data_IF_518361645329
#
_entry.id   IF_518361645329
#
_cell.length_a   1.000
_cell.length_b   1.000
_cell.length_c   1.000
_cell.angle_alpha   90.00
_cell.angle_beta   90.00
_cell.angle_gamma   90.00
#
_symmetry.space_group_name_H-M   'P 1'
#
loop_
_entity.id
_entity.type
_entity.pdbx_description
1 polymer ?
#
# COMPACT_ATOMS: atom_id res chain seq x y z
N UNK A 1 -50.53 -48.08 13.44
CA UNK A 1 -51.05 -47.68 14.51
C UNK A 1 -51.08 -48.19 15.80
N UNK A 2 -51.39 -46.95 16.61
CA UNK A 2 -51.97 -46.87 18.03
C UNK A 2 -51.21 -45.40 18.97
N UNK A 3 -52.29 -45.22 19.69
CA UNK A 3 -52.56 -43.76 20.64
C UNK A 3 -51.98 -44.71 21.79
N UNK A 4 -51.14 -43.58 22.74
CA UNK A 4 -51.23 -43.68 24.34
C UNK A 4 -51.02 -42.12 24.22
N UNK A 5 -51.96 -41.45 24.73
CA UNK A 5 -52.75 -41.64 26.64
C UNK A 5 -52.07 -40.24 27.28
N UNK A 6 -52.66 -39.27 27.27
CA UNK A 6 -52.45 -38.38 28.08
C UNK A 6 -53.16 -38.52 29.27
N UNK A 7 -52.71 -38.19 30.86
CA UNK A 7 -53.31 -37.44 32.12
C UNK A 7 -52.79 -35.95 32.21
N UNK A 8 -53.12 -34.80 32.26
CA UNK A 8 -54.42 -34.02 32.77
C UNK A 8 -54.20 -33.64 33.95
N UNK A 9 -54.13 -32.06 34.14
CA UNK A 9 -54.32 -30.77 35.13
C UNK A 9 -53.23 -30.00 36.05
N UNK A 10 -52.59 -29.61 35.74
CA UNK A 10 -54.28 -28.06 36.29
C UNK A 10 -53.61 -26.60 35.79
N UNK A 11 -54.47 -25.88 34.98
CA UNK A 11 -54.75 -24.63 35.78
C UNK A 11 -53.70 -23.98 35.83
N UNK A 12 -53.26 -22.80 34.68
CA UNK A 12 -53.98 -21.77 34.35
C UNK A 12 -53.58 -20.19 35.30
N UNK A 13 -53.56 -19.46 34.66
CA UNK A 13 -53.45 -18.21 34.58
C UNK A 13 -52.82 -16.82 33.41
N UNK A 14 -53.98 -16.44 33.46
CA UNK A 14 -53.43 -15.29 31.98
C UNK A 14 -53.42 -14.19 32.35
N UNK A 15 -51.88 -13.92 31.75
CA UNK A 15 -51.71 -12.38 30.71
C UNK A 15 -50.83 -12.47 30.22
N UNK A 16 -50.83 -11.79 29.37
CA UNK A 16 -51.86 -10.34 28.52
C UNK A 16 -50.65 -9.48 28.20
N UNK A 17 -49.16 -10.34 27.27
CA UNK A 17 -48.27 -9.10 27.01
C UNK A 17 -48.76 -8.79 25.84
N UNK A 18 -48.84 -7.41 25.76
CA UNK A 18 -48.85 -6.65 24.82
C UNK A 18 -47.19 -6.13 23.98
N UNK A 19 -46.57 -6.64 22.81
CA UNK A 19 -45.69 -6.73 22.07
C UNK A 19 -45.47 -5.08 21.44
N UNK A 20 -44.93 -4.16 22.75
CA UNK A 20 -45.15 -2.77 22.56
C UNK A 20 -43.58 -2.02 21.76
N UNK A 21 -44.34 -1.78 20.32
CA UNK A 21 -43.20 -1.17 19.60
C UNK A 21 -42.15 -0.40 20.47
N UNK A 22 -41.30 -0.45 20.97
CA UNK A 22 -39.76 0.39 21.38
C UNK A 22 -40.05 1.74 20.65
N UNK A 23 -40.94 2.76 21.14
CA UNK A 23 -40.49 4.12 20.66
C UNK A 23 -39.00 4.45 21.40
N UNK A 24 -38.47 4.78 21.10
CA UNK A 24 -36.73 5.12 22.04
C UNK A 24 -37.13 6.74 22.92
N UNK A 25 -37.50 6.75 23.67
CA UNK A 25 -37.70 7.98 24.81
C UNK A 25 -36.65 8.98 24.67
N UNK A 26 -36.80 10.03 24.07
CA UNK A 26 -35.67 10.84 24.18
C UNK A 26 -35.83 11.99 25.97
N UNK A 27 -34.76 11.27 26.12
CA UNK A 27 -34.33 11.84 27.27
C UNK A 27 -33.81 13.55 27.31
N UNK A 28 -34.56 14.59 27.78
CA UNK A 28 -33.90 16.06 27.38
C UNK A 28 -34.31 16.50 29.06
N UNK A 29 -33.16 16.85 30.00
CA UNK A 29 -33.63 17.97 31.11
C UNK A 29 -33.26 19.10 30.47
N UNK A 30 -34.32 19.71 30.43
CA UNK A 30 -34.26 21.31 31.35
C UNK A 30 -35.89 21.55 30.88
N UNK A 31 -37.06 21.84 31.18
CA UNK A 31 -38.27 22.38 31.36
C UNK A 31 -37.95 24.33 31.39
N UNK A 32 -38.25 24.93 30.16
CA UNK A 32 -38.55 26.26 30.54
C UNK A 32 -39.84 26.25 29.58
N UNK A 33 -41.26 26.33 30.55
CA UNK A 33 -42.39 26.71 29.71
C UNK A 33 -42.87 27.76 28.72
N UNK A 34 -42.73 28.14 27.49
CA UNK A 34 -43.65 29.61 27.45
C UNK A 34 -44.26 28.73 25.82
N UNK A 35 -45.53 28.76 26.27
CA UNK A 35 -46.49 28.52 25.19
C UNK A 35 -46.38 30.31 24.88
N UNK A 36 -46.20 30.54 23.36
CA UNK A 36 -46.37 30.65 22.64
C UNK A 36 -45.82 30.91 20.89
N UNK A 37 -46.66 30.52 19.70
CA UNK A 37 -46.31 30.52 18.59
C UNK A 37 -45.85 29.23 18.00
N UNK A 38 -46.64 28.85 16.85
CA UNK A 38 -46.06 28.52 16.17
C UNK A 38 -45.65 28.82 15.02
N UNK A 39 -44.28 28.67 15.12
CA UNK A 39 -42.77 29.44 13.92
C UNK A 39 -41.84 28.50 13.74
N UNK A 40 -41.40 28.28 12.17
CA UNK A 40 -40.42 28.03 11.93
C UNK A 40 -39.19 28.00 12.15
N UNK A 41 -38.72 27.68 13.40
CA UNK A 41 -37.62 27.93 14.25
C UNK A 41 -37.19 26.21 13.62
N UNK A 42 -36.04 26.37 12.60
CA UNK A 42 -35.38 25.16 12.60
C UNK A 42 -33.93 25.44 13.07
N UNK A 43 -33.77 24.18 13.82
CA UNK A 43 -32.77 23.62 14.91
C UNK A 43 -31.54 24.35 13.77
N UNK A 44 -30.73 24.83 14.87
CA UNK A 44 -29.10 25.25 13.97
C UNK A 44 -28.31 23.99 13.60
N UNK A 45 -27.85 23.57 12.51
CA UNK A 45 -26.86 22.16 11.96
C UNK A 45 -26.01 21.94 13.95
N UNK A 46 -25.89 20.95 14.12
CA UNK A 46 -25.05 20.28 15.10
C UNK A 46 -23.51 20.08 14.38
N UNK A 47 -22.58 20.39 15.27
CA UNK A 47 -21.49 19.93 15.38
C UNK A 47 -21.37 18.58 15.84
N UNK A 48 -20.20 18.00 14.57
CA UNK A 48 -20.05 16.41 15.03
C UNK A 48 -18.70 16.24 14.58
N UNK A 49 -18.45 15.11 15.05
CA UNK A 49 -17.17 14.40 14.79
C UNK A 49 -17.01 13.34 13.48
N UNK A 50 -16.35 13.57 12.79
CA UNK A 50 -16.39 12.65 11.25
C UNK A 50 -17.11 12.12 11.22
N UNK A 51 -16.67 10.77 12.19
CA UNK A 51 -17.34 9.25 12.21
C UNK A 51 -18.95 9.84 13.11
N UNK A 52 -19.38 10.26 13.53
CA UNK A 52 -20.70 10.35 13.81
C UNK A 52 -21.70 10.99 13.09
N UNK A 53 -20.61 11.99 11.88
CA UNK A 53 -21.60 12.62 10.74
C UNK A 53 -21.72 11.31 9.87
N UNK A 54 -21.12 10.14 9.59
CA UNK A 54 -21.02 9.64 8.81
C UNK A 54 -22.20 8.39 9.20
N UNK A 55 -22.52 8.36 10.43
CA UNK A 55 -23.82 7.08 10.92
C UNK A 55 -24.69 8.41 10.80
N UNK A 56 -24.85 9.59 11.50
CA UNK A 56 -25.81 10.23 10.91
C UNK A 56 -26.34 10.57 8.89
N UNK A 57 -25.27 10.71 8.59
CA UNK A 57 -25.96 10.80 6.89
C UNK A 57 -26.31 9.45 6.30
N UNK A 58 -25.83 7.81 6.69
CA UNK A 58 -26.37 6.69 6.23
C UNK A 58 -27.96 6.43 6.95
N UNK A 59 -28.15 7.11 7.98
CA UNK A 59 -29.57 7.38 8.65
C UNK A 59 -30.10 8.18 7.90
N UNK A 60 -29.68 9.47 7.42
CA UNK A 60 -30.47 10.36 6.27
C UNK A 60 -30.90 9.55 5.26
N UNK A 61 -30.04 9.26 4.38
CA UNK A 61 -30.02 8.52 3.22
C UNK A 61 -31.31 7.30 3.10
N UNK A 62 -31.43 6.66 4.38
CA UNK A 62 -32.63 5.65 4.26
C UNK A 62 -33.82 6.45 4.57
N UNK A 63 -33.92 7.85 5.52
CA UNK A 63 -35.20 8.25 5.82
C UNK A 63 -35.94 8.94 4.77
N UNK A 64 -35.01 9.56 3.92
CA UNK A 64 -35.02 10.86 2.63
C UNK A 64 -35.37 10.06 1.37
N UNK A 65 -34.40 8.65 1.28
CA UNK A 65 -34.91 7.97 0.14
C UNK A 65 -34.10 8.58 -1.00
N UNK A 66 -35.60 8.75 -2.14
CA UNK A 66 -35.07 9.22 -3.41
C UNK A 66 -34.80 10.74 -3.54
N UNK A 67 -34.97 11.52 -2.09
CA UNK A 67 -35.09 12.98 -2.05
C UNK A 67 -33.45 13.07 -1.66
N UNK A 68 -32.72 12.13 -1.76
CA UNK A 68 -30.88 12.39 -1.24
C UNK A 68 -30.12 12.09 -2.29
N UNK A 69 -29.43 13.15 -2.38
CA UNK A 69 -28.33 13.66 -3.26
C UNK A 69 -26.98 13.35 -2.64
N UNK A 70 -26.61 12.68 -2.15
CA UNK A 70 -25.37 12.81 -1.33
C UNK A 70 -25.62 13.75 -0.38
N UNK A 71 -24.14 13.69 0.18
CA UNK A 71 -23.76 14.13 1.91
C UNK A 71 -22.37 14.57 1.99
N UNK A 72 -21.66 15.31 2.53
CA UNK A 72 -20.31 15.71 2.88
C UNK A 72 -20.08 16.07 4.51
N UNK A 73 -19.21 15.80 4.75
CA UNK A 73 -18.59 16.58 6.39
C UNK A 73 -17.70 17.63 5.48
N UNK A 74 -18.77 18.78 6.39
CA UNK A 74 -17.66 19.95 6.32
C UNK A 74 -16.66 20.00 7.45
N UNK A 75 -15.30 20.24 7.27
CA UNK A 75 -14.56 20.23 8.51
C UNK A 75 -14.45 21.31 8.82
N UNK A 76 -14.56 22.57 8.15
CA UNK A 76 -14.15 24.05 8.84
C UNK A 76 -15.51 24.50 10.45
N UNK A 77 -16.61 24.02 9.44
CA UNK A 77 -17.98 24.06 10.50
C UNK A 77 -18.00 22.96 11.37
N UNK A 78 -17.28 22.03 11.26
CA UNK A 78 -17.49 20.42 11.71
C UNK A 78 -19.21 20.20 11.75
N UNK A 79 -19.74 20.41 10.46
CA UNK A 79 -21.17 19.91 10.44
C UNK A 79 -21.30 19.00 9.04
N UNK A 80 -22.23 18.19 9.53
CA UNK A 80 -23.02 16.95 8.42
C UNK A 80 -23.33 18.31 7.18
N UNK A 81 -23.25 18.27 5.89
CA UNK A 81 -24.15 18.87 5.20
C UNK A 81 -24.78 17.82 4.06
N UNK A 82 -25.93 17.55 4.14
CA UNK A 82 -26.95 16.73 3.31
C UNK A 82 -27.16 17.53 2.12
N UNK A 83 -27.36 17.10 0.87
CA UNK A 83 -27.60 17.29 -0.34
C UNK A 83 -29.29 16.45 -0.47
N UNK A 84 -30.49 17.50 -1.00
CA UNK A 84 -31.65 16.76 -1.27
C UNK A 84 -32.22 17.72 -2.57
N UNK A 85 -32.63 16.72 -3.59
CA UNK A 85 -32.93 17.28 -4.55
C UNK A 85 -35.03 18.10 -4.23
N UNK A 86 -34.86 19.41 -4.40
CA UNK A 86 -36.00 20.10 -4.65
C UNK A 86 -36.96 19.56 -5.14
N UNK A 87 -38.06 19.58 -4.25
CA UNK A 87 -39.09 19.01 -4.76
C UNK A 87 -40.76 19.02 -4.27
N UNK A 88 -41.43 18.62 -4.24
CA UNK A 88 -43.36 18.98 -3.39
C UNK A 88 -43.15 19.23 -1.77
N UNK A 89 -42.10 17.98 -1.73
CA UNK A 89 -42.19 17.44 -0.27
C UNK A 89 -41.58 17.98 0.97
N UNK A 90 -41.66 19.34 1.21
CA UNK A 90 -41.22 20.21 2.06
C UNK A 90 -40.67 19.51 3.46
N UNK A 91 -41.54 18.05 3.86
CA UNK A 91 -41.18 17.42 5.16
C UNK A 91 -39.86 17.05 5.31
N UNK A 92 -39.02 16.27 4.18
CA UNK A 92 -37.76 16.04 4.18
C UNK A 92 -36.44 16.75 4.56
N UNK A 93 -36.67 18.23 4.00
CA UNK A 93 -35.92 19.36 4.09
C UNK A 93 -36.07 19.37 6.14
N UNK A 94 -37.29 19.53 6.70
CA UNK A 94 -37.11 19.32 8.06
C UNK A 94 -37.06 18.44 8.59
N UNK A 95 -37.07 16.76 8.80
CA UNK A 95 -36.43 16.16 8.78
C UNK A 95 -34.75 16.28 9.29
N UNK A 96 -34.01 16.00 8.10
CA UNK A 96 -32.51 16.53 8.12
C UNK A 96 -32.41 17.67 9.01
N UNK A 97 -32.97 18.68 9.19
CA UNK A 97 -32.70 19.55 10.13
C UNK A 97 -32.66 19.84 11.28
N UNK A 98 -33.62 18.54 11.75
CA UNK A 98 -34.44 18.51 12.96
C UNK A 98 -32.74 16.97 13.38
N UNK A 99 -32.78 16.48 12.67
CA UNK A 99 -31.57 15.56 12.83
C UNK A 99 -30.22 16.11 13.09
N UNK A 100 -30.05 17.37 12.95
CA UNK A 100 -29.16 18.46 13.07
C UNK A 100 -28.13 18.22 11.46
N UNK A 101 -28.53 18.18 10.24
CA UNK A 101 -28.03 18.14 9.04
C UNK A 101 -27.96 19.51 8.99
N UNK A 102 -27.12 19.97 7.93
CA UNK A 102 -27.22 21.18 7.66
C UNK A 102 -27.75 20.98 5.82
N UNK A 103 -29.22 21.17 5.27
CA UNK A 103 -29.58 20.77 4.41
C UNK A 103 -28.82 21.76 3.33
N UNK A 104 -29.09 21.34 1.72
CA UNK A 104 -28.58 22.50 0.63
C UNK A 104 -29.56 21.60 -0.63
N UNK A 105 -30.02 22.36 -0.66
CA UNK A 105 -30.74 21.77 -2.34
C UNK A 105 -30.09 21.99 -3.23
N UNK A 106 -30.03 20.72 -4.24
CA UNK A 106 -28.73 20.51 -5.29
C UNK A 106 -29.93 20.13 -6.93
N UNK A 107 -29.13 19.84 -7.45
CA UNK A 107 -30.13 19.68 -9.09
C UNK A 107 -29.85 18.51 -9.80
N UNK A 108 -28.48 17.76 -9.55
CA UNK A 108 -28.74 16.38 -9.58
C UNK A 108 -29.33 15.09 -8.65
N UNK A 109 -30.20 14.40 -9.05
CA UNK A 109 -30.01 13.36 -7.94
C UNK A 109 -29.09 12.34 -8.09
N UNK A 110 -29.22 11.46 -6.94
CA UNK A 110 -28.00 10.38 -7.50
C UNK A 110 -28.38 9.22 -8.85
N UNK A 111 -29.55 9.30 -9.07
CA UNK A 111 -29.94 8.29 -10.34
C UNK A 111 -29.37 8.97 -11.31
N UNK A 112 -29.51 10.18 -11.69
CA UNK A 112 -29.19 11.03 -12.76
C UNK A 112 -27.11 10.99 -12.59
N UNK A 113 -26.69 11.49 -11.58
CA UNK A 113 -25.04 11.39 -11.02
C UNK A 113 -24.79 9.71 -11.74
N UNK A 114 -25.48 8.68 -11.19
CA UNK A 114 -25.02 7.57 -11.57
C UNK A 114 -25.23 7.27 -13.32
N UNK A 115 -26.55 7.67 -13.87
CA UNK A 115 -26.59 7.63 -15.40
C UNK A 115 -25.44 7.92 -16.43
N UNK A 116 -24.98 9.21 -15.78
CA UNK A 116 -23.68 9.95 -16.23
C UNK A 116 -22.05 9.18 -16.48
N UNK A 117 -22.35 8.70 -15.14
CA UNK A 117 -21.27 8.11 -14.54
C UNK A 117 -21.38 6.72 -15.63
N UNK A 118 -22.81 6.29 -15.91
CA UNK A 118 -22.81 4.89 -16.99
C UNK A 118 -22.18 5.74 -18.36
N UNK A 119 -22.89 6.75 -18.40
CA UNK A 119 -22.82 6.70 -20.18
C UNK A 119 -20.86 7.53 -20.35
N UNK A 120 -20.04 7.96 -19.37
CA UNK A 120 -18.53 7.82 -19.14
C UNK A 120 -18.10 6.53 -18.93
N UNK A 121 -18.52 5.46 -18.68
CA UNK A 121 -18.01 4.34 -18.58
C UNK A 121 -18.25 3.35 -20.30
N UNK A 122 -19.77 4.14 -20.91
CA UNK A 122 -19.76 3.48 -22.33
C UNK A 122 -18.94 4.08 -23.00
N UNK A 123 -18.32 5.42 -23.20
CA UNK A 123 -17.65 6.49 -24.29
C UNK A 123 -16.19 6.91 -23.80
N UNK A 124 -15.98 6.77 -22.58
CA UNK A 124 -14.79 7.42 -22.17
C UNK A 124 -13.87 6.54 -21.44
N UNK A 125 -14.40 5.41 -21.60
CA UNK A 125 -13.24 4.16 -20.89
C UNK A 125 -12.14 4.38 -21.29
N UNK A 126 -11.16 5.27 -21.19
CA UNK A 126 -10.06 5.42 -21.50
C UNK A 126 -8.93 5.25 -20.12
N UNK A 127 -7.41 4.53 -21.03
CA UNK A 127 -6.47 4.37 -19.60
C UNK A 127 -6.21 5.80 -19.17
N UNK A 128 -6.00 6.02 -17.91
CA UNK A 128 -4.89 7.42 -17.02
C UNK A 128 -6.77 7.78 -17.27
N UNK A 129 -7.61 7.20 -17.02
CA UNK A 129 -9.14 8.62 -16.62
C UNK A 129 -9.51 7.74 -15.15
N UNK A 130 -10.48 8.73 -14.30
CA UNK A 130 -11.15 8.01 -13.26
C UNK A 130 -12.46 9.01 -13.44
N UNK A 131 -13.23 8.91 -12.31
CA UNK A 131 -14.41 9.71 -12.35
C UNK A 131 -15.06 9.04 -10.63
N UNK A 132 -15.47 10.31 -9.88
CA UNK A 132 -16.53 9.82 -8.21
C UNK A 132 -17.54 11.28 -8.71
N UNK A 133 -18.51 10.74 -7.97
CA UNK A 133 -19.57 12.10 -7.62
C UNK A 133 -19.02 12.72 -6.36
N UNK A 134 -18.42 13.75 -6.99
CA UNK A 134 -18.28 14.86 -5.67
C UNK A 134 -19.54 15.28 -5.00
N UNK A 135 -19.83 15.02 -3.71
CA UNK A 135 -21.12 15.32 -3.18
C UNK A 135 -20.76 17.24 -2.60
N UNK A 136 -19.99 18.18 -2.97
CA UNK A 136 -19.66 19.17 -2.66
C UNK A 136 -19.97 20.33 -3.40
N UNK A 137 -19.84 19.76 -4.81
CA UNK A 137 -20.19 20.28 -6.14
C UNK A 137 -21.45 19.46 -6.98
N UNK A 138 -22.23 18.65 -6.13
CA UNK A 138 -23.15 17.41 -6.73
C UNK A 138 -22.83 17.36 -8.32
N UNK A 139 -21.63 17.35 -8.75
CA UNK A 139 -21.24 16.58 -10.03
C UNK A 139 -20.40 15.61 -9.97
N UNK A 140 -20.40 14.82 -11.21
CA UNK A 140 -18.98 14.10 -11.34
C UNK A 140 -18.02 14.61 -11.64
N UNK A 141 -16.57 14.47 -10.53
CA UNK A 141 -15.59 14.79 -11.00
C UNK A 141 -14.86 14.07 -11.65
N UNK A 142 -14.29 14.15 -13.23
CA UNK A 142 -13.65 13.06 -13.83
C UNK A 142 -11.96 13.82 -13.70
N UNK A 143 -11.78 13.23 -13.67
CA UNK A 143 -9.80 13.35 -13.38
C UNK A 143 -9.13 12.34 -14.86
N UNK A 144 -8.43 13.12 -15.23
CA UNK A 144 -7.53 12.36 -16.34
C UNK A 144 -6.13 12.83 -15.51
N UNK A 145 -5.17 11.68 -16.01
CA UNK A 145 -3.65 11.76 -16.16
C UNK A 145 -2.81 12.50 -16.94
N UNK A 146 -1.91 12.25 -16.56
CA UNK A 146 -0.96 12.96 -17.63
C UNK A 146 -0.63 12.65 -18.62
N UNK A 147 -0.84 11.11 -19.03
CA UNK A 147 -0.64 10.49 -20.42
C UNK A 147 -2.18 10.55 -21.28
N UNK A 148 -3.11 11.09 -21.19
CA UNK A 148 -4.26 11.37 -21.50
C UNK A 148 -4.02 12.33 -22.32
N UNK A 149 -4.03 12.48 -23.69
CA UNK A 149 -3.68 13.31 -24.73
C UNK A 149 -4.10 13.24 -26.24
N UNK A 150 -4.07 14.22 -27.03
CA UNK A 150 -4.16 14.17 -28.34
C UNK A 150 -6.10 14.01 -28.40
N UNK A 151 -6.18 12.88 -29.71
CA UNK A 151 -7.85 12.27 -30.07
C UNK A 151 -8.79 11.72 -28.14
N UNK A 152 -7.16 11.22 -27.29
CA UNK A 152 -8.33 10.33 -26.45
C UNK A 152 -8.72 11.77 -25.16
N UNK A 153 -7.81 12.68 -25.27
CA UNK A 153 -8.49 13.87 -24.21
C UNK A 153 -9.37 14.47 -25.07
N UNK A 154 -9.49 14.88 -26.23
CA UNK A 154 -10.46 15.53 -27.33
C UNK A 154 -12.11 14.74 -27.04
N UNK A 155 -11.31 13.17 -27.36
CA UNK A 155 -12.85 12.18 -26.79
C UNK A 155 -13.52 12.43 -25.26
N UNK A 156 -12.34 12.29 -24.44
CA UNK A 156 -12.92 12.58 -22.76
C UNK A 156 -14.03 14.13 -22.81
N UNK A 157 -13.10 15.03 -23.11
CA UNK A 157 -13.66 16.59 -23.49
C UNK A 157 -14.87 16.41 -23.86
N UNK A 158 -14.96 15.66 -25.02
CA UNK A 158 -16.60 15.53 -25.68
C UNK A 158 -17.78 14.48 -25.05
N UNK A 159 -16.93 14.03 -24.45
CA UNK A 159 -18.44 13.29 -23.69
C UNK A 159 -18.62 13.92 -22.16
N UNK A 160 -17.51 14.52 -21.58
CA UNK A 160 -17.75 15.16 -20.50
C UNK A 160 -19.04 16.42 -21.30
N UNK A 161 -18.35 16.93 -22.04
CA UNK A 161 -19.32 18.53 -22.54
C UNK A 161 -20.77 17.81 -22.44
N UNK A 162 -21.13 16.61 -23.44
CA UNK A 162 -22.22 15.87 -23.79
C UNK A 162 -23.50 15.73 -22.51
N UNK A 163 -22.53 15.69 -21.45
CA UNK A 163 -23.19 15.31 -20.19
C UNK A 163 -23.99 16.68 -19.54
N UNK A 164 -23.05 17.59 -20.54
CA UNK A 164 -23.54 19.20 -20.06
C UNK A 164 -22.54 19.54 -17.94
N UNK A 165 -22.41 21.01 -18.56
CA UNK A 165 -21.72 21.58 -17.19
C UNK A 165 -22.11 21.95 -16.05
N UNK A 166 -23.41 21.29 -16.07
CA UNK A 166 -24.52 21.05 -14.57
C UNK A 166 -24.17 19.49 -13.97
N UNK A 167 -23.60 18.54 -14.88
CA UNK A 167 -23.94 17.19 -14.45
C UNK A 167 -21.90 16.75 -13.97
N UNK A 168 -21.46 16.86 -15.25
CA UNK A 168 -19.89 16.85 -15.57
C UNK A 168 -18.79 17.83 -15.06
N UNK A 169 -17.84 17.25 -14.86
CA UNK A 169 -16.35 18.85 -14.93
C UNK A 169 -15.09 17.58 -15.31
N UNK A 170 -14.33 17.94 -16.00
CA UNK A 170 -12.85 17.67 -15.93
C UNK A 170 -11.89 18.04 -15.18
N UNK A 171 -10.98 17.64 -14.31
CA UNK A 171 -9.59 17.81 -14.16
C UNK A 171 -8.39 17.07 -14.69
N UNK A 172 -7.70 18.21 -15.15
CA UNK A 172 -6.00 16.62 -15.47
C UNK A 172 -4.95 16.88 -14.47
N UNK A 173 -4.40 15.75 -14.29
CA UNK A 173 -3.63 15.58 -12.91
C UNK A 173 -1.86 15.44 -13.75
N UNK A 174 -1.17 16.32 -12.83
CA UNK A 174 0.02 16.26 -13.27
C UNK A 174 0.88 15.36 -13.37
N UNK A 175 0.67 14.20 -12.58
CA UNK A 175 1.25 12.47 -12.85
C UNK A 175 0.47 12.00 -13.62
N UNK A 176 0.96 10.58 -13.33
CA UNK A 176 0.41 9.22 -14.18
C UNK A 176 -0.50 8.13 -12.82
N UNK A 177 -1.98 7.75 -12.97
CA UNK A 177 -2.19 6.98 -12.71
C UNK A 177 -1.50 5.37 -12.85
N UNK A 178 -1.16 5.20 -11.70
CA UNK A 178 -0.49 3.83 -11.61
C UNK A 178 -1.14 3.05 -10.08
N UNK A 179 -0.90 1.75 -10.23
CA UNK A 179 -0.96 0.65 -9.45
C UNK A 179 0.56 0.65 -8.13
N UNK A 180 -0.01 0.86 -7.35
CA UNK A 180 1.22 0.73 -6.29
C UNK A 180 1.75 -0.23 -6.40
N UNK A 181 3.28 -1.02 -6.89
CA UNK A 181 3.62 -2.24 -6.95
C UNK A 181 4.10 -2.39 -5.80
N UNK A 182 3.99 -3.65 -5.07
CA UNK A 182 4.06 -3.82 -3.36
C UNK A 182 4.71 -5.25 -3.42
N UNK A 183 5.81 -5.63 -1.94
CA UNK A 183 6.08 -6.83 -1.99
C UNK A 183 4.65 -7.83 -1.95
N UNK A 184 5.59 -8.87 -3.29
CA UNK A 184 4.97 -10.70 -3.46
C UNK A 184 4.14 -9.87 -4.95
N UNK A 185 4.14 -8.55 -5.44
CA UNK A 185 3.53 -8.67 -6.69
C UNK A 185 4.18 -8.91 -7.70
N UNK A 186 3.60 -9.06 -8.92
CA UNK A 186 4.42 -9.53 -10.10
C UNK A 186 5.49 -8.51 -11.01
N UNK A 187 6.66 -9.23 -11.53
CA UNK A 187 7.53 -8.39 -12.25
C UNK A 187 7.68 -9.11 -13.75
N UNK A 188 7.94 -8.18 -14.63
CA UNK A 188 8.05 -8.66 -15.64
C UNK A 188 9.61 -8.09 -16.63
N UNK A 189 10.34 -9.39 -16.92
CA UNK A 189 11.45 -8.97 -17.96
C UNK A 189 11.65 -9.76 -19.00
N UNK A 190 11.47 -9.32 -20.32
CA UNK A 190 12.51 -10.45 -21.29
C UNK A 190 11.59 -11.54 -21.49
N UNK A 191 10.08 -11.79 -21.43
CA UNK A 191 9.46 -13.19 -20.77
C UNK A 191 9.80 -13.69 -19.77
N UNK A 192 10.65 -13.50 -19.02
CA UNK A 192 10.63 -13.88 -17.10
C UNK A 192 9.51 -12.97 -16.22
N UNK A 193 9.14 -13.75 -15.43
CA UNK A 193 8.33 -13.45 -14.10
C UNK A 193 9.04 -13.19 -12.73
N UNK A 194 8.75 -12.41 -12.26
CA UNK A 194 9.33 -12.32 -11.07
C UNK A 194 8.47 -12.10 -10.28
N UNK A 195 9.04 -12.03 -8.53
CA UNK A 195 8.33 -11.13 -8.10
C UNK A 195 8.94 -9.88 -6.94
N UNK A 196 8.65 -8.75 -6.78
CA UNK A 196 8.60 -7.55 -5.93
C UNK A 196 8.79 -8.69 -4.56
N UNK A 197 9.80 -8.00 -4.19
CA UNK A 197 10.44 -8.14 -2.35
C UNK A 197 10.27 -7.74 -1.20
N UNK A 198 10.73 -6.20 -1.41
CA UNK A 198 10.21 -5.08 -0.61
C UNK A 198 10.77 -3.97 -1.15
N UNK A 199 9.26 -2.68 -0.66
CA UNK A 199 10.06 -1.28 -1.41
C UNK A 199 11.16 -0.75 -0.01
N UNK A 200 11.62 -0.54 -1.22
CA UNK A 200 13.10 0.29 -0.30
C UNK A 200 13.41 1.56 -0.62
N UNK A 201 13.86 2.47 0.08
CA UNK A 201 14.51 3.85 0.02
C UNK A 201 16.03 3.50 -0.39
N UNK A 202 16.51 3.71 -1.38
CA UNK A 202 17.80 3.68 -1.94
C UNK A 202 18.78 4.53 -1.10
N UNK A 203 20.13 4.01 -1.61
CA UNK A 203 20.99 5.36 -0.58
C UNK A 203 21.03 6.60 -1.03
N UNK A 204 20.61 6.61 -1.92
CA UNK A 204 20.75 8.40 -2.47
C UNK A 204 19.11 8.86 -2.70
N UNK A 205 18.49 8.15 -1.81
CA UNK A 205 17.16 8.50 -1.71
C UNK A 205 15.76 8.25 -3.18
N UNK A 206 16.35 7.35 -3.71
CA UNK A 206 15.28 7.35 -4.60
C UNK A 206 14.51 5.71 -4.18
N UNK A 207 13.06 6.24 -4.85
CA UNK A 207 12.30 4.40 -4.67
C UNK A 207 12.66 3.60 -5.06
N UNK A 208 12.43 2.15 -4.47
CA UNK A 208 13.07 1.19 -5.03
C UNK A 208 12.60 0.04 -4.57
N UNK A 209 12.91 -0.99 -5.79
CA UNK A 209 12.46 -2.67 -4.34
C UNK A 209 13.65 -3.59 -4.55
N UNK A 210 13.71 -4.50 -3.47
CA UNK A 210 14.79 -5.66 -3.69
C UNK A 210 13.79 -6.23 -4.58
N UNK A 211 14.70 -7.11 -4.96
CA UNK A 211 14.41 -8.49 -5.97
C UNK A 211 15.19 -9.57 -5.21
N UNK A 212 15.23 -10.59 -6.29
CA UNK A 212 16.50 -11.92 -6.21
C UNK A 212 17.51 -11.62 -7.28
N UNK A 213 18.45 -11.31 -7.25
CA UNK A 213 19.99 -11.16 -7.88
C UNK A 213 19.60 -12.42 -8.86
N UNK A 214 19.27 -13.36 -9.31
CA UNK A 214 19.18 -13.81 -10.67
C UNK A 214 18.12 -13.51 -11.23
N UNK A 215 17.10 -12.21 -10.77
CA UNK A 215 16.56 -11.58 -11.71
C UNK A 215 17.01 -10.78 -12.29
N UNK A 216 17.77 -9.95 -10.82
CA UNK A 216 18.59 -8.70 -11.94
C UNK A 216 19.45 -8.99 -12.54
N UNK A 217 20.42 -9.90 -12.74
CA UNK A 217 21.33 -10.17 -13.67
C UNK A 217 20.52 -10.61 -14.97
N UNK A 218 18.68 -11.62 -14.94
CA UNK A 218 18.57 -11.54 -16.54
C UNK A 218 18.09 -10.58 -17.12
N UNK A 219 17.99 -9.25 -16.59
CA UNK A 219 17.67 -8.13 -17.12
C UNK A 219 17.56 -6.89 -16.72
N UNK A 220 17.94 -6.27 -17.45
CA UNK A 220 18.34 -4.49 -17.03
C UNK A 220 17.22 -3.75 -16.39
N UNK A 221 15.96 -3.77 -16.63
CA UNK A 221 14.61 -3.40 -16.85
C UNK A 221 13.69 -3.66 -16.52
N UNK A 222 12.69 -3.76 -15.48
CA UNK A 222 11.56 -4.19 -15.21
C UNK A 222 9.92 -3.59 -15.24
N UNK A 223 9.19 -4.45 -15.73
CA UNK A 223 7.56 -3.81 -16.07
C UNK A 223 6.87 -4.23 -14.39
N UNK A 224 5.91 -3.40 -14.16
CA UNK A 224 4.62 -4.11 -13.22
C UNK A 224 3.62 -5.00 -13.66
N UNK A 225 3.49 -4.96 -15.50
CA UNK A 225 2.67 -5.42 -15.98
C UNK A 225 3.30 -6.70 -17.60
N UNK A 226 2.64 -7.70 -17.52
CA UNK A 226 3.11 -8.34 -18.87
C UNK A 226 3.04 -8.29 -20.49
N UNK A 227 3.95 -7.82 -20.31
CA UNK A 227 4.49 -7.11 -21.81
C UNK A 227 4.26 -5.17 -21.74
N UNK A 228 3.81 -4.81 -20.54
CA UNK A 228 4.14 -3.42 -20.34
C UNK A 228 5.68 -2.55 -20.97
N UNK A 229 5.68 -1.53 -20.30
CA UNK A 229 6.67 -0.96 -20.54
C UNK A 229 7.31 -0.73 -19.18
N UNK A 230 8.73 -0.52 -19.32
CA UNK A 230 9.50 -1.09 -17.96
C UNK A 230 9.23 0.10 -17.05
N UNK A 231 9.32 0.10 -15.44
CA UNK A 231 8.82 1.51 -14.64
C UNK A 231 9.74 1.40 -13.65
N UNK A 232 11.15 0.47 -13.75
CA UNK A 232 12.33 0.29 -12.84
C UNK A 232 13.21 -0.37 -13.25
N UNK A 233 14.84 0.35 -13.52
CA UNK A 233 15.72 0.01 -13.57
C UNK A 233 16.98 -0.32 -12.47
N UNK A 234 17.67 -1.70 -13.04
CA UNK A 234 18.51 -2.33 -12.12
C UNK A 234 19.73 -1.67 -11.96
N UNK A 235 19.75 -1.25 -10.30
CA UNK A 235 21.22 -0.64 -10.29
C UNK A 235 22.05 -1.47 -9.55
N UNK A 236 21.71 -2.89 -8.70
CA UNK A 236 22.49 -3.64 -8.57
C UNK A 236 22.26 -4.74 -8.63
N UNK A 237 22.98 -5.91 -8.67
CA UNK A 237 22.54 -7.10 -8.41
C UNK A 237 23.58 -8.38 -8.19
N UNK A 238 23.13 -9.17 -7.27
CA UNK A 238 24.32 -9.88 -6.53
C UNK A 238 24.11 -11.81 -6.52
N UNK A 239 24.61 -12.30 -8.08
CA UNK A 239 24.10 -13.87 -8.45
C UNK A 239 25.13 -14.51 -9.59
N UNK A 240 25.59 -15.12 -9.09
CA UNK A 240 25.84 -16.30 -7.34
C UNK A 240 26.75 -15.43 -6.82
N UNK A 241 26.93 -16.59 -5.76
CA UNK A 241 28.35 -16.30 -4.92
C UNK A 241 27.89 -15.35 -3.24
N UNK A 242 27.99 -14.34 -3.02
CA UNK A 242 27.71 -13.93 -1.65
C UNK A 242 26.35 -13.71 -1.53
N UNK A 243 25.30 -13.90 -2.55
CA UNK A 243 23.84 -13.97 -2.32
C UNK A 243 23.17 -14.01 -3.31
N UNK A 244 21.91 -13.81 -3.07
CA UNK A 244 20.74 -13.24 -4.17
C UNK A 244 19.74 -12.49 -3.85
N UNK A 245 20.00 -11.14 -4.80
CA UNK A 245 19.71 -10.50 -4.16
C UNK A 245 19.79 -8.81 -4.94
N UNK A 246 18.97 -8.04 -5.67
CA UNK A 246 18.94 -7.36 -6.25
C UNK A 246 18.61 -5.65 -5.81
N UNK A 247 18.87 -4.75 -5.74
CA UNK A 247 18.43 -3.25 -5.81
C UNK A 247 17.77 -3.12 -7.32
N UNK A 248 16.67 -2.35 -7.35
CA UNK A 248 16.04 -2.18 -8.53
C UNK A 248 15.44 -0.67 -8.14
N UNK A 249 16.03 0.26 -9.01
CA UNK A 249 15.24 1.40 -8.48
C UNK A 249 13.67 2.08 -9.36
N UNK A 250 12.74 3.00 -9.13
CA UNK A 250 11.59 3.06 -10.13
C UNK A 250 12.80 4.39 -10.74
N UNK A 251 11.91 4.32 -12.31
CA UNK A 251 12.90 5.37 -13.03
C UNK A 251 11.86 6.49 -12.90
N UNK A 252 10.83 6.46 -12.32
CA UNK A 252 9.86 7.57 -12.07
C UNK A 252 10.09 8.03 -10.42
N UNK A 253 10.86 9.25 -9.89
CA UNK A 253 11.44 9.41 -8.61
C UNK A 253 10.19 9.80 -7.53
N UNK A 254 8.86 9.92 -8.30
CA UNK A 254 7.98 10.02 -7.76
C UNK A 254 6.94 9.06 -7.15
N UNK A 255 7.04 8.24 -8.01
CA UNK A 255 6.76 6.76 -7.36
C UNK A 255 6.79 6.47 -5.84
N UNK A 256 5.28 6.71 -5.55
CA UNK A 256 4.61 6.12 -4.26
C UNK A 256 5.53 4.24 -3.85
N UNK A 257 6.32 4.40 -3.14
CA UNK A 257 6.75 2.68 -2.87
C UNK A 257 6.68 2.73 -1.53
N UNK A 258 5.07 2.16 -1.37
CA UNK A 258 4.51 1.42 0.09
C UNK A 258 5.34 0.64 0.56
N UNK A 259 6.11 1.13 2.05
CA UNK A 259 6.17 -0.40 2.54
C UNK A 259 5.34 -1.85 3.23
N UNK A 260 4.95 -2.21 2.41
CA UNK A 260 3.95 -3.21 2.40
C UNK A 260 3.86 -4.53 1.32
N UNK A 261 3.37 -5.74 2.10
CA UNK A 261 3.36 -7.11 1.08
C UNK A 261 1.97 -6.83 0.47
N UNK A 262 1.50 -7.19 -0.06
CA UNK A 262 0.12 -7.58 -0.84
C UNK A 262 -0.17 -8.79 -0.66
N UNK A 263 -1.21 -8.79 0.21
CA UNK A 263 -2.10 -10.44 0.27
C UNK A 263 -2.83 -10.78 -0.89
N UNK A 264 -3.40 -9.72 -1.68
CA UNK A 264 -4.27 -9.75 -3.27
C UNK A 264 -5.53 -8.74 -2.45
N UNK A 265 -6.25 -9.40 -1.09
CA UNK A 265 -7.38 -8.50 -0.73
C UNK A 265 -6.94 -7.59 0.17
N UNK A 266 -5.74 -7.69 0.88
CA UNK A 266 -5.45 -6.50 1.87
C UNK A 266 -4.15 -6.46 2.15
N UNK A 267 -3.66 -5.58 2.33
CA UNK A 267 -1.85 -5.60 2.43
C UNK A 267 -1.21 -5.83 4.38
N UNK A 268 0.12 -6.24 4.35
CA UNK A 268 1.02 -6.54 5.74
C UNK A 268 1.67 -5.25 5.71
N UNK A 269 1.66 -4.08 6.65
CA UNK A 269 2.78 -3.33 6.77
C UNK A 269 3.60 -3.54 6.94
N UNK A 270 4.69 -3.54 6.38
CA UNK A 270 6.35 -4.18 6.47
C UNK A 270 6.47 -2.54 7.52
N UNK A 271 7.22 -2.79 8.74
CA UNK A 271 7.92 -1.99 9.95
C UNK A 271 9.54 -1.86 9.82
N UNK A 272 10.35 -2.98 9.45
CA UNK A 272 11.36 -3.10 10.23
C UNK A 272 12.26 -4.49 9.04
N UNK A 273 13.20 -4.55 8.92
CA UNK A 273 13.77 -6.00 8.87
C UNK A 273 14.45 -6.62 10.21
N UNK A 274 14.59 -8.01 10.22
CA UNK A 274 14.69 -8.59 11.10
C UNK A 274 15.90 -9.95 10.65
N UNK A 275 16.69 -10.13 11.42
CA UNK A 275 17.26 -11.54 11.13
C UNK A 275 16.05 -13.20 11.44
N UNK A 276 16.44 -13.86 10.65
CA UNK A 276 15.69 -15.18 10.73
C UNK A 276 16.23 -15.95 11.78
N UNK A 277 15.43 -16.66 12.77
CA UNK A 277 15.77 -17.71 13.51
C UNK A 277 14.79 -18.90 13.28
N UNK A 278 15.62 -20.30 13.82
CA UNK A 278 15.23 -21.42 13.16
C UNK A 278 14.25 -21.48 14.20
N UNK A 279 12.92 -22.10 13.72
CA UNK A 279 11.69 -22.10 14.10
C UNK A 279 10.81 -21.42 14.28
N UNK A 280 11.18 -20.03 13.44
CA UNK A 280 10.11 -19.08 13.11
C UNK A 280 9.24 -18.91 12.19
N UNK A 281 7.98 -18.96 12.66
CA UNK A 281 7.02 -19.08 11.82
C UNK A 281 7.15 -17.77 10.60
N UNK A 282 7.36 -18.04 9.45
CA UNK A 282 6.90 -16.69 8.53
C UNK A 282 5.98 -17.50 7.05
N UNK A 283 5.93 -16.05 6.44
CA UNK A 283 4.73 -16.01 5.23
C UNK A 283 5.68 -15.76 3.82
N UNK A 284 5.01 -16.13 2.86
CA UNK A 284 6.01 -16.05 1.63
C UNK A 284 4.92 -15.41 1.18
N UNK A 285 4.82 -14.20 -0.04
CA UNK A 285 4.19 -13.96 -0.64
C UNK A 285 4.95 -14.16 -1.97
N UNK A 286 4.78 -14.30 -3.01
CA UNK A 286 5.14 -14.27 -4.27
C UNK A 286 3.90 -14.23 -5.52
N UNK A 287 4.13 -14.13 -6.98
CA UNK A 287 3.37 -13.39 -7.63
C UNK A 287 2.56 -15.35 -8.41
N UNK A 288 3.76 -16.13 -8.59
CA UNK A 288 2.90 -17.47 -9.10
C UNK A 288 2.12 -18.25 -7.77
N UNK A 289 2.62 -18.64 -6.84
CA UNK A 289 1.50 -19.58 -5.88
C UNK A 289 0.52 -18.83 -4.70
N UNK A 290 1.24 -17.11 -4.74
CA UNK A 290 0.46 -16.79 -4.01
C UNK A 290 0.76 -16.31 -2.77
N UNK A 291 0.02 -16.40 -1.46
CA UNK A 291 0.60 -17.11 -0.21
C UNK A 291 0.87 -18.25 0.70
N UNK A 292 1.94 -18.53 0.93
CA UNK A 292 1.70 -19.64 1.78
C UNK A 292 2.74 -19.22 3.21
N UNK A 293 3.05 -20.23 3.81
CA UNK A 293 3.16 -20.16 5.07
C UNK A 293 4.04 -21.30 5.60
N UNK A 294 4.91 -21.36 6.88
CA UNK A 294 5.98 -22.50 6.84
C UNK A 294 6.81 -21.72 8.25
N UNK A 295 8.13 -22.49 8.31
CA UNK A 295 8.92 -22.26 9.53
C UNK A 295 10.15 -22.18 9.09
N UNK A 296 10.94 -21.46 9.31
CA UNK A 296 12.51 -21.51 9.24
C UNK A 296 12.68 -22.56 9.97
N UNK A 297 14.12 -23.87 8.76
CA UNK A 297 14.29 -24.91 9.54
C UNK A 297 15.45 -24.78 9.32
N UNK A 298 16.30 -24.01 9.09
CA UNK A 298 18.01 -23.90 8.71
C UNK A 298 17.82 -22.03 8.57
N UNK A 299 19.59 -22.18 8.91
CA UNK A 299 20.37 -20.80 8.93
C UNK A 299 21.55 -20.68 8.01
N UNK A 300 22.47 -20.01 7.39
CA UNK A 300 23.62 -20.26 6.72
C UNK A 300 23.35 -21.50 5.63
N UNK A 301 22.46 -21.65 5.31
CA UNK A 301 22.44 -22.75 4.24
C UNK A 301 23.32 -22.45 2.52
N UNK A 302 24.03 -23.09 2.30
CA UNK A 302 25.07 -23.22 0.96
C UNK A 302 24.27 -24.01 0.00
N UNK A 303 23.71 -23.28 -0.82
CA UNK A 303 22.96 -24.07 -2.09
C UNK A 303 23.65 -24.08 -3.51
N UNK A 304 24.16 -24.91 -4.45
CA UNK A 304 24.73 -25.13 -5.47
C UNK A 304 23.63 -25.18 -6.69
N UNK A 305 23.44 -24.22 -7.20
CA UNK A 305 22.81 -23.51 -8.60
C UNK A 305 23.69 -24.79 -9.83
N UNK A 306 22.78 -24.29 -10.67
CA UNK A 306 23.59 -24.98 -12.01
C UNK A 306 24.64 -23.57 -12.27
N UNK A 307 23.76 -22.61 -11.98
CA UNK A 307 24.58 -21.25 -12.57
C UNK A 307 25.88 -20.82 -11.56
N UNK A 308 25.64 -21.37 -10.11
CA UNK A 308 26.59 -21.42 -9.42
C UNK A 308 26.37 -21.49 -7.69
N UNK A 309 27.03 -21.58 -6.92
CA UNK A 309 27.12 -21.64 -5.23
C UNK A 309 26.36 -20.46 -4.75
N UNK A 310 25.51 -20.11 -4.09
CA UNK A 310 25.08 -18.86 -3.40
C UNK A 310 25.51 -19.70 -1.49
N UNK A 311 25.88 -18.86 -1.14
CA UNK A 311 25.98 -19.02 0.37
C UNK A 311 25.14 -17.94 1.15
N UNK A 312 25.06 -18.35 2.81
CA UNK A 312 24.14 -17.41 3.72
C UNK A 312 22.64 -17.01 4.17
N UNK A 313 22.09 -18.54 2.97
CA UNK A 313 20.57 -18.53 2.62
C UNK A 313 19.97 -18.94 3.88
N UNK A 314 18.62 -18.62 4.55
CA UNK A 314 17.93 -18.78 5.18
C UNK A 314 16.90 -20.33 4.59
N UNK A 315 16.83 -21.22 5.38
CA UNK A 315 16.65 -22.20 4.29
C UNK A 315 15.00 -22.77 5.22
N UNK A 316 13.81 -22.94 4.67
CA UNK A 316 12.23 -23.03 5.42
C UNK A 316 11.86 -24.37 4.50
N UNK A 317 10.77 -24.55 5.32
CA UNK A 317 9.82 -25.65 4.54
C UNK A 317 9.06 -25.08 4.05
N UNK A 318 8.52 -23.85 3.37
CA UNK A 318 7.20 -23.31 3.12
C UNK A 318 7.46 -23.28 1.30
N UNK A 319 6.58 -23.77 0.50
CA UNK A 319 6.44 -23.81 -0.90
C UNK A 319 6.83 -22.60 -1.87
N UNK A 320 7.53 -22.88 -2.87
CA UNK A 320 7.81 -21.63 -3.98
C UNK A 320 7.57 -22.15 -4.92
N UNK A 321 7.55 -22.09 -6.36
CA UNK A 321 7.59 -21.98 -7.63
C UNK A 321 7.89 -21.40 -8.56
N UNK A 322 8.54 -21.82 -10.07
CA UNK A 322 8.98 -20.42 -10.75
C UNK A 322 8.24 -19.55 -11.02
N UNK A 323 8.57 -17.89 -11.09
CA UNK A 323 8.34 -16.56 -10.79
C UNK A 323 8.04 -16.11 -9.45
N UNK A 324 7.36 -17.22 -8.05
CA UNK A 324 7.82 -16.46 -6.78
C UNK A 324 9.04 -15.84 -6.68
N UNK A 325 10.06 -16.23 -6.97
CA UNK A 325 11.61 -15.42 -6.77
C UNK A 325 11.55 -13.93 -6.84
N UNK A 326 12.42 -13.63 -5.64
CA UNK A 326 12.24 -12.27 -5.38
C UNK A 326 11.55 -12.28 -4.29
N UNK A 327 10.36 -13.11 -4.44
CA UNK A 327 9.17 -12.42 -3.65
C UNK A 327 9.51 -12.46 -1.73
N UNK A 328 8.22 -11.53 -1.42
CA UNK A 328 8.83 -11.14 0.34
C UNK A 328 8.60 -12.75 1.10
N UNK A 329 9.50 -12.69 2.01
CA UNK A 329 9.57 -13.75 3.28
C UNK A 329 9.45 -12.73 4.55
N UNK A 330 8.38 -12.83 5.27
CA UNK A 330 8.16 -11.80 6.27
C UNK A 330 7.53 -12.86 7.21
N UNK A 331 7.53 -11.62 8.93
CA UNK A 331 6.20 -12.51 9.53
C UNK A 331 4.93 -11.73 9.59
N UNK A 332 4.12 -12.01 10.31
CA UNK A 332 2.58 -11.80 10.41
C UNK A 332 2.64 -10.30 11.28
N UNK A 333 3.03 -9.75 11.94
CA UNK A 333 3.54 -8.72 12.56
C UNK A 333 3.93 -7.26 12.19
N UNK A 334 4.55 -7.85 10.43
CA UNK A 334 5.33 -6.86 9.74
C UNK A 334 6.54 -6.89 9.72
N UNK A 335 7.37 -8.25 9.59
CA UNK A 335 8.98 -7.97 9.50
C UNK A 335 9.50 -8.49 8.29
N UNK A 336 10.68 -7.77 7.53
CA UNK A 336 11.00 -8.54 6.31
C UNK A 336 12.15 -9.53 6.90
N UNK A 337 12.01 -10.43 6.57
CA UNK A 337 13.08 -11.44 7.06
C UNK A 337 13.51 -11.71 5.44
N UNK A 338 13.23 -12.05 4.31
CA UNK A 338 13.90 -12.57 3.02
C UNK A 338 13.56 -12.57 1.69
N UNK A 339 14.01 -12.96 1.17
CA UNK A 339 13.60 -12.49 -0.56
C UNK A 339 14.21 -14.00 -1.10
N UNK A 340 12.95 -14.62 -1.66
CA UNK A 340 13.11 -16.38 -2.38
C UNK A 340 14.07 -16.11 -3.50
N UNK A 341 15.03 -16.91 -3.02
CA UNK A 341 16.50 -17.74 -4.01
C UNK A 341 15.69 -18.29 -5.06
N UNK A 342 15.06 -19.73 -4.37
CA UNK A 342 15.08 -21.02 -5.05
C UNK A 342 14.95 -21.93 -4.33
N UNK A 343 14.47 -23.43 -4.43
CA UNK A 343 14.66 -24.45 -3.95
C UNK A 343 14.01 -25.57 -4.67
N UNK A 344 13.31 -27.18 -3.74
CA UNK A 344 13.01 -28.03 -4.51
C UNK A 344 11.59 -28.50 -3.89
N UNK A 345 10.72 -29.27 -5.08
CA UNK A 345 9.54 -29.69 -4.63
C UNK A 345 8.69 -28.53 -5.03
N UNK A 346 7.56 -28.47 -4.99
CA UNK A 346 6.25 -27.93 -5.83
C UNK A 346 5.18 -27.29 -4.46
N UNK A 347 4.35 -26.55 -4.41
CA UNK A 347 3.10 -26.71 -3.78
C UNK A 347 2.07 -27.10 -3.61
N UNK A 348 2.66 -28.65 -4.09
CA UNK A 348 1.42 -29.66 -3.72
C UNK A 348 1.64 -30.78 -3.04
N UNK A 349 3.39 -31.27 -3.19
CA UNK A 349 4.10 -32.03 -2.38
C UNK A 349 4.74 -31.70 -1.28
N UNK A 350 5.07 -30.81 -1.05
CA UNK A 350 5.52 -30.04 -0.61
C UNK A 350 7.30 -29.48 -0.91
N UNK A 351 8.26 -29.37 0.07
CA UNK A 351 9.38 -28.91 -0.74
C UNK A 351 10.69 -28.61 0.54
N UNK A 352 11.88 -27.82 -0.12
CA UNK A 352 12.87 -26.55 0.75
C UNK A 352 12.66 -25.74 -0.16
N UNK A 353 12.42 -24.63 0.30
CA UNK A 353 13.07 -23.28 -0.88
C UNK A 353 13.77 -22.81 0.47
N UNK A 354 14.67 -21.75 -0.35
CA UNK A 354 15.86 -21.04 0.36
C UNK A 354 15.76 -19.59 0.00
N UNK A 355 15.86 -18.84 0.78
CA UNK A 355 16.05 -17.63 1.09
C UNK A 355 17.24 -16.38 1.60
N UNK A 356 17.23 -15.17 0.95
CA UNK A 356 18.33 -14.62 0.67
C UNK A 356 17.66 -13.66 2.00
N UNK A 357 18.51 -13.18 2.90
CA UNK A 357 18.46 -12.44 4.37
C UNK A 357 18.25 -11.14 3.97
N UNK A 358 16.78 -10.70 3.65
CA UNK A 358 16.68 -8.87 3.91
C UNK A 358 17.82 -8.27 4.27
N UNK A 359 18.18 -8.32 5.57
CA UNK A 359 19.03 -7.46 6.75
C UNK A 359 20.52 -7.53 5.81
N UNK A 360 21.18 -8.67 5.00
CA UNK A 360 22.55 -8.43 4.40
C UNK A 360 22.12 -8.07 2.98
N UNK A 361 21.21 -8.50 2.54
CA UNK A 361 20.71 -7.21 0.94
C UNK A 361 20.84 -5.92 1.37
N UNK A 362 20.02 -5.62 2.30
CA UNK A 362 20.19 -4.19 2.74
C UNK A 362 21.38 -3.21 3.11
N UNK A 363 21.89 -4.04 3.67
CA UNK A 363 23.29 -3.60 4.45
C UNK A 363 24.10 -3.51 2.72
N UNK A 364 24.48 -4.84 2.11
CA UNK A 364 24.76 -4.80 0.79
C UNK A 364 24.73 -3.94 -0.14
N UNK A 365 23.01 -3.23 -0.21
CA UNK A 365 22.99 -1.94 -1.07
C UNK A 365 22.97 -1.01 -0.82
N UNK A 366 22.85 -0.40 0.43
CA UNK A 366 23.07 0.69 1.03
C UNK A 366 21.77 1.47 0.91
N UNK A 367 20.70 0.31 1.56
CA UNK A 367 19.34 0.85 1.21
C UNK A 367 18.07 0.55 2.67
N UNK A 368 17.64 1.70 2.65
CA UNK A 368 16.89 0.77 4.08
C UNK A 368 15.01 1.16 3.81
N UNK A 369 14.32 0.26 5.11
CA UNK A 369 12.98 0.18 5.18
C UNK A 369 12.20 0.90 5.71
N UNK A 370 10.60 1.50 5.02
CA UNK A 370 9.83 2.45 6.11
C UNK A 370 9.95 3.52 5.56
N UNK A 371 10.14 4.20 4.00
CA UNK A 371 9.70 5.36 3.73
C UNK A 371 7.95 5.41 4.10
N UNK A 372 8.37 6.98 4.78
CA UNK A 372 6.90 7.44 4.55
C UNK A 372 5.71 6.55 4.93
N UNK A 373 5.60 5.66 5.90
CA UNK A 373 4.25 4.55 6.36
C UNK A 373 3.94 5.30 7.98
N UNK A 374 4.37 6.24 8.43
CA UNK A 374 4.75 6.85 9.59
C UNK A 374 4.39 8.64 9.65
N UNK A 375 3.60 9.13 9.20
CA UNK A 375 2.98 10.41 9.34
C UNK A 375 2.07 10.80 10.22
N UNK A 376 1.78 10.46 11.31
CA UNK A 376 0.37 10.45 12.22
C UNK A 376 0.49 10.22 13.54
N UNK A 377 1.51 9.98 14.24
CA UNK A 377 1.64 10.10 15.90
C UNK A 377 2.41 11.14 16.37
N UNK A 378 2.49 12.04 17.03
CA UNK A 378 3.58 13.12 18.06
C UNK A 378 4.76 12.38 18.95
N UNK A 379 5.58 12.42 18.30
CA UNK A 379 6.33 12.32 19.82
C UNK A 379 6.46 13.42 20.68
N UNK A 380 6.59 13.54 21.62
CA UNK A 380 6.36 14.85 22.32
C UNK A 380 8.19 15.53 22.83
N UNK A 381 7.99 16.35 23.36
CA UNK A 381 9.29 17.08 23.75
C UNK A 381 9.13 17.12 24.87
N UNK A 382 10.12 16.52 24.70
CA UNK A 382 11.12 16.50 26.49
C UNK A 382 12.26 17.68 26.28
N UNK A 383 12.05 18.62 27.50
CA UNK A 383 12.94 19.65 27.46
C UNK A 383 13.50 19.66 28.61
N UNK A 384 15.12 19.69 28.78
CA UNK A 384 16.04 19.01 29.51
C UNK A 384 17.09 20.01 29.39
N UNK A 385 16.73 21.15 31.04
CA UNK A 385 17.82 22.34 30.77
C UNK A 385 19.56 21.66 30.34
N UNK A 386 20.06 22.59 30.37
CA UNK A 386 21.40 22.78 30.65
C UNK A 386 21.90 23.94 31.16
N UNK A 387 22.85 23.49 32.09
CA UNK A 387 24.06 24.47 32.69
C UNK A 387 25.56 24.39 32.13
N UNK A 388 25.85 25.72 32.43
CA UNK A 388 27.56 25.42 31.64
C UNK A 388 28.21 26.25 32.65
N UNK A 389 29.66 26.16 33.12
CA UNK A 389 30.61 26.66 33.25
C UNK A 389 31.80 26.04 34.45
N UNK A 390 33.15 26.21 33.88
CA UNK A 390 34.10 25.68 34.95
C UNK A 390 35.40 25.42 33.90
N UNK A 391 36.22 26.73 34.08
CA UNK A 391 37.84 26.20 33.61
C UNK A 391 38.85 25.90 34.52
N UNK A 392 39.93 25.65 33.49
CA UNK A 392 41.53 25.74 34.51
C UNK A 392 42.19 24.15 33.81
N UNK A 393 43.00 24.18 33.10
CA UNK A 393 44.19 24.39 33.33
C UNK A 393 45.03 23.40 34.63
N UNK A 394 46.04 22.45 34.34
CA UNK A 394 47.31 22.67 33.30
C UNK A 394 48.28 21.50 33.10
N UNK A 395 48.82 21.31 32.05
CA UNK A 395 50.52 20.94 31.79
C UNK A 395 50.95 19.56 32.24
N UNK A 396 51.50 18.98 31.38
CA UNK A 396 52.01 17.71 31.84
C UNK A 396 52.91 17.21 30.58
N UNK A 397 53.93 17.51 30.05
CA UNK A 397 54.87 17.16 29.42
C UNK A 397 56.41 15.97 29.87
N UNK A 398 56.60 15.39 28.59
CA UNK A 398 57.34 14.57 28.93
C UNK A 398 58.22 14.19 27.45
N UNK A 399 59.13 14.76 27.09
CA UNK A 399 60.20 13.62 26.19
C UNK A 399 61.13 12.92 27.29
N UNK A 400 61.88 11.74 26.62
CA UNK A 400 62.36 11.46 25.50
C UNK A 400 62.85 9.91 25.08
N UNK A 401 63.33 9.54 24.61
CA UNK A 401 63.42 10.03 22.98
C UNK A 401 64.44 8.20 22.45
N UNK A 402 64.69 8.05 21.32
CA UNK A 402 65.29 6.74 20.36
C UNK A 402 65.48 7.00 19.00
N UNK A 403 66.34 7.45 18.31
CA UNK A 403 66.60 7.33 17.22
C UNK A 403 67.73 6.15 16.64
N UNK A 404 68.14 5.52 15.64
CA UNK A 404 68.57 4.79 14.72
C UNK A 404 68.40 3.65 14.26
N UNK A 405 68.50 3.83 12.26
CA UNK A 405 69.08 4.09 11.08
C UNK A 405 69.64 3.23 10.47
N UNK A 406 69.92 3.31 9.44
CA UNK A 406 69.92 2.57 8.34
C UNK A 406 71.32 1.65 8.53
N UNK A 407 71.76 0.62 7.68
CA UNK A 407 71.57 0.26 5.93
C UNK A 407 71.48 -1.03 5.85
N UNK A 408 71.37 -1.40 4.12
CA UNK A 408 70.88 -1.03 2.94
C UNK A 408 71.78 -1.90 1.92
N UNK A 409 70.90 -1.67 0.84
CA UNK A 409 71.72 -2.17 -0.66
C UNK A 409 71.71 -3.35 -0.92
N UNK A 410 71.48 -4.53 -2.42
CA UNK A 410 71.50 -5.23 -2.60
C UNK A 410 70.47 -5.88 -4.19
N UNK A 411 70.90 -4.73 -5.25
CA UNK A 411 70.82 -4.70 -7.06
C UNK A 411 70.72 -5.96 -7.44
N UNK A 412 69.72 -5.62 -8.99
CA UNK A 412 70.01 -6.05 -10.30
C UNK A 412 69.77 -7.42 -11.12
N UNK A 413 68.80 -7.44 -12.05
CA UNK A 413 68.91 -7.82 -13.61
C UNK A 413 68.72 -9.21 -13.98
N UNK A 414 67.99 -8.99 -14.93
CA UNK A 414 67.42 -10.70 -15.42
C UNK A 414 66.23 -10.24 -16.70
N UNK A 415 66.95 -9.94 -17.96
CA UNK A 415 66.24 -9.83 -19.45
C UNK A 415 66.29 -11.37 -19.96
N UNK A 416 64.95 -10.66 -20.95
CA UNK A 416 65.24 -12.16 -22.13
C UNK A 416 63.86 -12.75 -22.88
N UNK A 417 63.34 -11.87 -23.92
CA UNK A 417 63.01 -12.58 -25.03
C UNK A 417 61.99 -14.20 -25.33
N UNK A 418 60.75 -13.15 -26.17
CA UNK A 418 60.61 -14.71 -27.09
C UNK A 418 59.16 -14.62 -27.72
N UNK A 419 59.62 -14.44 -29.13
CA UNK A 419 58.57 -14.33 -30.33
C UNK A 419 57.87 -15.45 -31.11
N UNK A 420 57.08 -14.87 -31.22
CA UNK A 420 56.14 -16.64 -31.95
C UNK A 420 54.75 -16.40 -32.36
N UNK A 421 55.08 -15.80 -33.93
CA UNK A 421 54.00 -15.69 -35.07
C UNK A 421 53.77 -17.02 -35.89
N UNK A 422 52.13 -17.96 -36.14
CA UNK A 422 51.72 -18.56 -37.11
C UNK A 422 50.46 -18.73 -37.70
N UNK A 423 50.25 -17.79 -38.31
CA UNK A 423 49.08 -18.75 -39.20
C UNK A 423 48.08 -19.79 -39.05
N UNK A 424 46.74 -19.48 -39.31
CA UNK A 424 45.89 -20.64 -40.03
C UNK A 424 44.21 -20.44 -40.08
N UNK A 425 44.12 -20.13 -41.55
CA UNK A 425 43.00 -20.18 -42.23
C UNK A 425 41.86 -21.65 -41.97
N UNK A 426 40.72 -21.10 -42.22
CA UNK A 426 40.13 -22.26 -41.68
C UNK A 426 38.17 -21.82 -41.83
N UNK A 427 37.49 -22.50 -43.15
CA UNK A 427 36.39 -22.16 -43.88
C UNK A 427 35.78 -23.31 -43.32
N UNK A 428 34.13 -23.29 -42.98
CA UNK A 428 33.73 -24.41 -43.06
C UNK A 428 31.74 -24.44 -43.18
N UNK A 429 30.85 -24.33 -43.73
CA UNK A 429 29.58 -24.49 -43.46
C UNK A 429 29.23 -23.11 -43.43
#
# INVERSE_FOLDING_TARGET
MSHKRIPKRKAAIAAGSVVALGAAAILLPNANASQDGASDTAAAPKTLKAGDASDLASQLAGLLGDAFAGSYYDAESQQLVVNVVPGDNNNVIVQAKQAGAKVREVENSLDELASGAQTLKSEATIPGTAWAVDPRTNKILVTADSTVTGDNWDQLESTVQSLGSGMASVKKSAGTFKTFLSGGDAIFAGGSRCSAGFNVTAGDGTPAFLTAGHCGVAAEQWSDAEGGQPIATVDQATFPGAGDFALVKYDDPATQAPSEVNLGDQTVAISQAADAEVGLQVFRMGSTTGLSDGQVTGLDATVNYPEGTVTGLIQTNVCAEPGDSGGSLFTQDGLAIGLTSGGSGDCTVGGETFFQPVTTALEAVGATLGGDAAGGAGAGEEAGAGDEAGAGEEAGAGEEAGAGEEVGNGNADGTGNGLGEIIGNGVGN
#
